data_IF_583583651764
#
_entry.id   IF_583583651764
#
_cell.length_a   1.000
_cell.length_b   1.000
_cell.length_c   1.000
_cell.angle_alpha   90.00
_cell.angle_beta   90.00
_cell.angle_gamma   90.00
#
_symmetry.space_group_name_H-M   'P 1'
#
loop_
_entity.id
_entity.type
_entity.pdbx_description
1 polymer ?
#
# COMPACT_ATOMS: atom_id res chain seq x y z
N UNK A 1 -27.22 -39.74 38.08
CA UNK A 1 -25.34 -39.00 38.16
C UNK A 1 -24.57 -39.16 36.71
N UNK A 2 -24.07 -38.18 36.55
CA UNK A 2 -23.55 -37.56 34.86
C UNK A 2 -24.84 -37.20 33.69
N UNK A 3 -24.90 -36.16 33.90
CA UNK A 3 -24.44 -35.13 33.10
C UNK A 3 -24.68 -34.87 31.51
N UNK A 4 -25.68 -34.05 31.61
CA UNK A 4 -25.55 -33.41 29.98
C UNK A 4 -24.45 -32.39 29.69
N UNK A 5 -23.82 -32.38 28.35
CA UNK A 5 -23.13 -31.05 27.91
C UNK A 5 -24.01 -30.96 26.41
N UNK A 6 -24.68 -29.78 26.52
CA UNK A 6 -25.26 -28.97 25.12
C UNK A 6 -23.79 -28.27 24.65
N UNK A 7 -23.99 -27.88 23.80
CA UNK A 7 -23.22 -26.56 23.50
C UNK A 7 -22.56 -26.59 22.08
N UNK A 8 -23.31 -26.68 20.67
CA UNK A 8 -23.25 -25.49 19.92
C UNK A 8 -22.26 -24.77 19.42
N UNK A 9 -21.52 -25.75 17.97
CA UNK A 9 -20.69 -25.38 17.26
C UNK A 9 -21.12 -24.27 16.44
N UNK A 10 -20.74 -22.67 16.83
CA UNK A 10 -21.03 -21.95 15.60
C UNK A 10 -20.03 -22.34 14.43
N UNK A 11 -20.61 -22.40 13.15
CA UNK A 11 -20.14 -22.26 12.03
C UNK A 11 -20.17 -21.00 11.57
N UNK A 12 -18.95 -20.22 11.84
CA UNK A 12 -18.30 -19.23 11.73
C UNK A 12 -16.74 -19.03 10.65
N UNK A 13 -17.31 -19.20 9.34
CA UNK A 13 -16.35 -19.39 8.03
C UNK A 13 -17.20 -19.42 6.85
N UNK A 14 -17.86 -18.13 6.75
CA UNK A 14 -18.53 -17.75 5.34
C UNK A 14 -18.30 -16.29 4.94
N UNK A 15 -17.07 -15.68 5.23
CA UNK A 15 -16.58 -14.75 4.35
C UNK A 15 -16.39 -14.71 3.38
N UNK A 16 -17.40 -14.32 2.38
CA UNK A 16 -16.77 -14.51 1.05
C UNK A 16 -15.86 -13.61 0.41
N UNK A 17 -14.50 -13.83 0.45
CA UNK A 17 -13.68 -13.10 -0.03
C UNK A 17 -14.34 -12.32 -1.64
N UNK A 18 -14.20 -11.32 -1.57
CA UNK A 18 -14.76 -10.68 -2.93
C UNK A 18 -13.40 -11.16 -4.07
N UNK A 19 -13.67 -12.20 -5.01
CA UNK A 19 -12.79 -12.90 -5.90
C UNK A 19 -12.39 -11.61 -6.43
N UNK A 20 -10.59 -11.59 -6.90
CA UNK A 20 -10.11 -11.52 -7.46
C UNK A 20 -10.37 -11.97 -9.15
N UNK A 21 -10.58 -10.80 -9.87
CA UNK A 21 -11.47 -11.53 -11.27
C UNK A 21 -12.06 -12.74 -11.31
N UNK A 22 -13.61 -12.52 -11.02
CA UNK A 22 -14.62 -13.08 -11.23
C UNK A 22 -15.06 -12.35 -12.94
N UNK A 23 -15.59 -13.06 -13.54
CA UNK A 23 -16.39 -13.49 -14.86
C UNK A 23 -18.03 -13.10 -13.66
N UNK A 24 -18.51 -12.08 -13.38
CA UNK A 24 -19.75 -12.01 -12.75
C UNK A 24 -20.77 -12.09 -13.51
N UNK A 25 -21.28 -12.87 -13.55
CA UNK A 25 -22.88 -13.15 -14.87
C UNK A 25 -23.32 -12.04 -14.51
N UNK A 26 -24.19 -11.68 -15.98
CA UNK A 26 -25.28 -10.71 -15.67
C UNK A 26 -25.90 -10.57 -14.74
N UNK A 27 -26.53 -11.88 -14.13
CA UNK A 27 -27.75 -12.15 -13.23
C UNK A 27 -26.92 -11.57 -11.38
N UNK A 28 -25.67 -12.45 -11.39
CA UNK A 28 -24.89 -11.71 -9.99
C UNK A 28 -24.85 -10.49 -10.35
N UNK A 29 -24.49 -9.34 -11.15
CA UNK A 29 -24.34 -8.16 -11.37
C UNK A 29 -25.78 -7.63 -11.15
N UNK A 30 -26.85 -7.69 -11.45
CA UNK A 30 -28.15 -6.97 -11.46
C UNK A 30 -28.33 -7.36 -9.70
N UNK A 31 -28.41 -8.80 -9.72
CA UNK A 31 -28.93 -9.02 -8.42
C UNK A 31 -27.83 -8.76 -6.87
N UNK A 32 -26.45 -8.66 -6.82
CA UNK A 32 -25.52 -8.37 -5.66
C UNK A 32 -25.03 -7.40 -6.13
N UNK A 33 -24.86 -6.69 -7.18
CA UNK A 33 -24.18 -5.53 -7.37
C UNK A 33 -24.15 -4.29 -7.20
N UNK A 34 -25.74 -4.26 -8.54
CA UNK A 34 -26.45 -3.27 -8.90
C UNK A 34 -27.11 -2.56 -7.09
N UNK A 35 -27.80 -3.20 -6.21
CA UNK A 35 -28.15 -2.68 -5.38
C UNK A 35 -27.04 -2.11 -4.05
N UNK A 36 -25.95 -1.91 -4.29
CA UNK A 36 -24.91 -1.37 -3.61
C UNK A 36 -24.65 -0.40 -4.27
N UNK A 37 -25.41 0.06 -5.55
CA UNK A 37 -25.01 1.51 -5.85
C UNK A 37 -26.02 2.16 -5.50
N UNK A 38 -27.24 1.71 -4.79
CA UNK A 38 -28.96 2.95 -5.14
C UNK A 38 -29.16 3.12 -3.15
N UNK A 39 -27.95 2.79 -2.62
CA UNK A 39 -27.82 3.49 -1.03
C UNK A 39 -28.67 2.49 0.34
N UNK A 40 -28.49 2.84 1.00
CA UNK A 40 -28.86 4.20 1.94
C UNK A 40 -27.22 4.90 1.43
N UNK A 41 -27.36 6.18 1.40
CA UNK A 41 -25.68 7.05 1.54
C UNK A 41 -25.70 7.60 2.65
N UNK A 42 -24.18 7.99 2.90
CA UNK A 42 -23.36 8.62 3.79
C UNK A 42 -22.71 9.51 3.44
N UNK A 43 -22.73 10.97 4.47
CA UNK A 43 -21.95 12.23 3.85
C UNK A 43 -20.74 11.76 4.90
N UNK A 44 -19.79 11.93 4.09
CA UNK A 44 -17.85 11.75 4.76
C UNK A 44 -17.39 13.24 4.68
N UNK A 45 -16.88 13.87 5.54
CA UNK A 45 -16.26 15.44 5.82
C UNK A 45 -15.50 15.29 6.38
N UNK A 46 -14.73 15.99 5.39
CA UNK A 46 -13.26 16.15 5.99
C UNK A 46 -13.23 17.02 7.04
N UNK A 47 -12.92 16.90 8.40
CA UNK A 47 -12.68 17.94 9.19
C UNK A 47 -12.03 19.13 9.01
N UNK A 48 -12.32 20.22 9.33
CA UNK A 48 -11.68 21.79 9.15
C UNK A 48 -11.71 22.02 7.47
N UNK A 49 -12.59 21.16 6.89
CA UNK A 49 -12.65 21.61 5.05
C UNK A 49 -14.12 21.28 4.67
N UNK A 50 -14.48 22.24 3.88
CA UNK A 50 -15.85 22.07 3.15
C UNK A 50 -15.62 21.00 2.11
N UNK A 51 -14.86 19.97 2.33
CA UNK A 51 -14.95 18.86 1.28
C UNK A 51 -16.03 17.76 1.90
N UNK A 52 -16.89 17.18 1.40
CA UNK A 52 -18.11 16.53 1.91
C UNK A 52 -17.90 15.72 0.23
N UNK A 53 -18.22 14.23 0.60
CA UNK A 53 -18.84 13.27 -0.10
C UNK A 53 -19.71 12.33 0.26
N UNK A 54 -20.90 12.06 -0.72
CA UNK A 54 -21.68 10.96 -0.56
C UNK A 54 -21.65 9.59 -1.22
N UNK A 55 -21.11 8.97 -0.48
CA UNK A 55 -20.87 7.62 -0.77
C UNK A 55 -21.99 6.60 0.17
N UNK A 56 -22.40 5.82 -0.86
CA UNK A 56 -23.26 4.31 -0.65
C UNK A 56 -22.56 3.83 0.75
N UNK A 57 -22.97 3.32 1.26
CA UNK A 57 -22.97 2.78 2.65
C UNK A 57 -22.73 1.42 2.38
N UNK A 58 -23.77 0.94 1.52
CA UNK A 58 -23.41 -0.54 1.24
C UNK A 58 -22.41 -1.13 0.52
N UNK A 59 -21.92 -0.22 -0.51
CA UNK A 59 -20.34 -0.63 -1.19
C UNK A 59 -19.76 0.13 0.18
N UNK A 60 -19.58 0.33 0.60
CA UNK A 60 -18.52 1.17 2.11
C UNK A 60 -18.23 0.05 2.61
N UNK A 61 -19.15 -0.61 3.11
CA UNK A 61 -19.16 -1.70 4.59
C UNK A 61 -19.02 -3.06 3.36
N UNK A 62 -19.45 -3.15 2.18
CA UNK A 62 -18.61 -4.63 1.44
C UNK A 62 -17.21 -4.19 1.10
N UNK A 63 -17.01 -3.33 0.87
CA UNK A 63 -15.26 -2.64 1.58
C UNK A 63 -14.59 -2.88 2.54
N UNK A 64 -15.22 -2.45 2.98
CA UNK A 64 -14.34 -1.83 4.83
C UNK A 64 -15.22 -2.89 6.05
N UNK A 65 -14.42 -3.77 6.46
CA UNK A 65 -14.91 -4.44 7.55
C UNK A 65 -14.86 -3.24 8.75
N UNK A 66 -13.81 -1.80 9.01
CA UNK A 66 -14.21 -0.86 9.83
C UNK A 66 -15.43 -0.76 9.68
N UNK A 67 -15.88 -0.21 8.14
CA UNK A 67 -17.00 0.53 8.32
C UNK A 67 -18.49 -0.32 8.60
N UNK A 68 -18.15 -1.39 8.28
CA UNK A 68 -19.28 -2.60 8.74
C UNK A 68 -19.55 -2.84 10.11
N UNK A 69 -18.65 -2.34 11.37
CA UNK A 69 -18.21 -2.25 12.54
C UNK A 69 -18.98 -1.33 12.42
N UNK A 70 -18.86 -0.28 12.16
CA UNK A 70 -19.05 1.10 12.59
C UNK A 70 -20.44 1.29 12.43
N UNK A 71 -21.15 1.07 11.22
CA UNK A 71 -22.60 1.34 11.13
C UNK A 71 -23.02 0.10 11.30
N UNK A 72 -22.60 -1.23 12.26
CA UNK A 72 -23.60 -2.15 12.88
C UNK A 72 -24.07 -1.70 14.44
N UNK A 73 -22.68 -1.25 14.83
CA UNK A 73 -23.01 -0.49 16.39
C UNK A 73 -23.62 0.82 16.43
N UNK A 74 -24.25 1.47 15.69
CA UNK A 74 -24.68 2.57 15.32
C UNK A 74 -25.84 3.06 14.98
N UNK A 75 -26.61 1.82 14.92
CA UNK A 75 -28.49 1.57 14.83
C UNK A 75 -28.98 2.58 15.12
N UNK A 76 -28.27 4.24 14.48
CA UNK A 76 -29.76 5.07 14.33
C UNK A 76 -30.27 5.05 13.41
N UNK A 77 -31.39 5.05 13.53
CA UNK A 77 -32.36 4.80 12.09
C UNK A 77 -32.55 6.34 11.81
N UNK A 78 -32.19 6.05 10.30
CA UNK A 78 -32.98 7.04 8.92
C UNK A 78 -32.48 8.46 8.85
N UNK A 79 -31.92 9.09 10.02
CA UNK A 79 -31.26 10.35 10.01
C UNK A 79 -30.15 10.23 9.14
N UNK A 80 -29.57 11.37 8.23
CA UNK A 80 -28.78 11.46 7.30
C UNK A 80 -26.90 10.94 7.85
N UNK A 81 -26.46 10.02 8.00
CA UNK A 81 -25.24 9.75 8.69
C UNK A 81 -24.38 10.30 8.22
N UNK A 82 -23.34 11.24 8.88
CA UNK A 82 -22.61 12.39 8.53
C UNK A 82 -21.34 11.37 9.16
N UNK A 83 -20.26 10.98 8.65
CA UNK A 83 -19.11 11.09 9.28
C UNK A 83 -18.23 11.67 9.06
N UNK A 84 -17.50 12.47 10.02
CA UNK A 84 -16.07 13.35 10.27
C UNK A 84 -14.96 12.82 10.13
N UNK A 85 -14.56 12.68 9.46
CA UNK A 85 -12.81 12.20 9.29
C UNK A 85 -11.95 12.96 9.63
N UNK A 86 -10.51 13.19 11.01
CA UNK A 86 -10.10 13.47 11.15
C UNK A 86 -8.59 13.83 10.06
N UNK A 87 -8.09 14.81 9.53
CA UNK A 87 -6.64 14.94 9.40
C UNK A 87 -5.63 14.58 9.87
N UNK A 88 -5.34 12.89 8.87
CA UNK A 88 -3.98 12.14 9.39
C UNK A 88 -2.41 12.60 8.76
N UNK A 89 -1.90 13.25 9.15
CA UNK A 89 -0.91 13.06 8.17
C UNK A 89 0.22 12.41 7.43
N UNK A 90 -0.19 12.66 5.88
CA UNK A 90 0.21 11.53 4.97
C UNK A 90 -0.50 10.21 5.37
N UNK A 91 -2.24 10.65 5.33
CA UNK A 91 -2.78 9.05 5.33
C UNK A 91 -4.36 9.61 5.21
N UNK A 92 -4.60 10.61 5.87
CA UNK A 92 -6.27 10.77 5.89
C UNK A 92 -6.37 12.68 5.27
N UNK A 93 -6.25 12.72 3.64
CA UNK A 93 -6.22 13.68 3.07
C UNK A 93 -7.42 13.79 1.78
N UNK A 94 -7.84 14.91 0.98
CA UNK A 94 -7.95 15.42 -0.27
C UNK A 94 -8.04 14.01 -1.67
N UNK A 95 -7.07 13.43 -1.39
CA UNK A 95 -5.82 12.80 -2.55
C UNK A 95 -6.11 11.38 -2.22
N UNK A 96 -5.96 11.13 -0.80
CA UNK A 96 -6.22 9.58 -0.59
C UNK A 96 -7.62 9.25 0.07
N UNK A 97 -8.76 10.14 -0.14
CA UNK A 97 -9.93 9.68 -0.06
C UNK A 97 -10.57 9.42 -1.30
N UNK A 98 -10.29 10.32 -2.05
CA UNK A 98 -10.98 10.14 -3.52
C UNK A 98 -9.78 9.02 -4.05
N UNK A 99 -8.66 8.62 -3.91
CA UNK A 99 -8.41 7.54 -4.54
C UNK A 99 -9.05 6.40 -3.81
N UNK A 100 -9.33 6.21 -2.85
CA UNK A 100 -9.36 4.87 -2.09
C UNK A 100 -11.25 4.87 -2.73
N UNK A 101 -11.83 5.90 -2.47
CA UNK A 101 -13.38 5.84 -3.03
C UNK A 101 -13.23 5.83 -4.59
N UNK A 102 -12.49 5.99 -5.45
CA UNK A 102 -12.78 5.41 -6.67
C UNK A 102 -11.93 4.33 -6.83
N UNK A 103 -11.12 3.90 -6.14
CA UNK A 103 -11.13 1.98 -5.78
C UNK A 103 -12.51 1.18 -5.63
N UNK A 104 -12.80 2.13 -4.89
CA UNK A 104 -14.36 0.84 -4.04
C UNK A 104 -15.50 1.22 -5.19
N UNK A 105 -15.51 2.16 -6.21
CA UNK A 105 -16.73 2.09 -7.05
C UNK A 105 -15.92 1.48 -8.62
N UNK A 106 -14.78 1.42 -8.63
CA UNK A 106 -14.50 1.43 -9.95
C UNK A 106 -13.23 -0.04 -9.92
N UNK A 107 -12.87 -0.32 -8.63
CA UNK A 107 -11.81 -1.36 -8.79
C UNK A 107 -10.40 -1.00 -9.54
N UNK A 108 -10.14 0.51 -9.40
CA UNK A 108 -9.08 0.91 -10.44
C UNK A 108 -8.61 2.69 -10.07
N UNK A 109 -7.55 2.51 -10.06
CA UNK A 109 -6.81 4.11 -9.33
C UNK A 109 -6.36 4.73 -10.53
N UNK A 110 -6.85 5.80 -11.13
CA UNK A 110 -6.49 7.10 -12.05
C UNK A 110 -5.56 7.87 -11.40
N UNK A 111 -4.72 7.91 -11.53
CA UNK A 111 -3.99 9.57 -10.81
C UNK A 111 -3.83 10.17 -11.85
N UNK A 112 -4.00 11.92 -12.18
CA UNK A 112 -3.70 12.74 -12.56
C UNK A 112 -2.46 12.64 -13.35
N UNK A 113 -2.09 12.66 -14.73
CA UNK A 113 -1.60 12.58 -15.52
C UNK A 113 -0.39 13.71 -15.25
N UNK A 114 -0.70 14.93 -14.74
CA UNK A 114 0.25 15.75 -14.97
C UNK A 114 1.24 15.99 -13.95
N UNK A 115 0.82 14.31 -12.44
CA UNK A 115 1.60 14.26 -11.28
C UNK A 115 3.31 14.29 -11.69
N UNK A 116 3.60 14.84 -10.91
CA UNK A 116 5.45 13.87 -11.11
C UNK A 116 5.70 12.76 -10.20
N UNK A 117 6.56 12.15 -11.03
CA UNK A 117 6.87 10.25 -10.64
C UNK A 117 6.83 10.48 -8.71
N UNK A 118 7.41 11.49 -8.44
CA UNK A 118 7.51 11.77 -6.95
C UNK A 118 6.29 11.57 -5.96
N UNK A 119 5.27 12.70 -6.88
CA UNK A 119 3.92 12.53 -6.29
C UNK A 119 3.30 11.57 -6.45
N UNK A 120 3.47 10.70 -7.51
CA UNK A 120 2.65 9.30 -7.60
C UNK A 120 3.05 8.35 -6.81
N UNK A 121 4.18 8.20 -6.54
CA UNK A 121 4.81 7.41 -5.19
C UNK A 121 4.29 7.93 -3.93
N UNK A 122 4.38 9.19 -3.64
CA UNK A 122 3.60 10.03 -2.38
C UNK A 122 2.45 9.49 -2.32
N UNK A 123 1.30 9.99 -3.76
CA UNK A 123 -0.04 9.48 -3.48
C UNK A 123 -0.44 7.92 -3.47
N UNK A 124 0.23 7.08 -3.98
CA UNK A 124 0.00 5.65 -3.70
C UNK A 124 0.22 5.56 -2.87
N UNK A 125 1.43 5.31 -1.31
CA UNK A 125 1.43 5.66 -0.17
C UNK A 125 0.59 5.92 0.77
N UNK A 126 0.05 7.20 0.55
CA UNK A 126 -1.19 7.89 1.39
C UNK A 126 -2.41 7.42 0.99
N UNK A 127 -3.07 6.91 -0.12
CA UNK A 127 -4.18 5.90 -0.37
C UNK A 127 -4.06 4.13 0.32
N UNK A 128 -2.81 3.98 0.38
CA UNK A 128 -2.38 2.64 0.31
C UNK A 128 -2.45 3.06 2.44
N UNK A 129 -1.90 4.10 3.15
CA UNK A 129 -2.08 4.47 5.02
C UNK A 129 -3.64 4.05 4.82
N UNK A 130 -4.36 5.07 4.10
CA UNK A 130 -5.46 5.52 4.37
C UNK A 130 -6.53 3.82 4.01
N UNK A 131 -6.06 3.13 3.22
CA UNK A 131 -6.72 1.89 3.00
C UNK A 131 -6.65 0.93 4.34
N UNK A 132 -5.55 0.86 4.49
CA UNK A 132 -5.17 0.22 5.98
C UNK A 132 -5.58 0.85 7.31
N UNK A 133 -5.97 2.19 7.73
CA UNK A 133 -6.78 2.98 8.60
C UNK A 133 -8.06 2.08 8.17
N UNK A 134 -8.55 2.21 6.97
CA UNK A 134 -10.25 1.69 6.54
C UNK A 134 -10.09 0.10 6.28
N UNK A 135 -9.37 -0.74 6.65
CA UNK A 135 -9.39 -1.76 6.62
C UNK A 135 -9.47 -2.79 5.22
N UNK A 136 -9.45 -2.05 4.12
CA UNK A 136 -9.91 -2.24 2.88
C UNK A 136 -8.79 -3.53 2.34
N UNK A 137 -9.26 -4.44 1.84
CA UNK A 137 -8.65 -5.50 1.01
C UNK A 137 -7.54 -5.75 0.34
N UNK A 138 -6.58 -6.56 0.43
CA UNK A 138 -5.46 -6.88 -0.26
C UNK A 138 -5.15 -5.89 -1.73
N UNK A 139 -6.19 -6.36 -2.46
CA UNK A 139 -6.22 -6.18 -3.88
C UNK A 139 -5.56 -4.89 -4.23
N UNK A 140 -6.38 -3.50 -3.50
CA UNK A 140 -5.77 -2.17 -3.94
C UNK A 140 -3.99 -1.77 -3.57
N UNK A 141 -3.58 -2.43 -2.14
CA UNK A 141 -2.25 -2.73 -1.59
C UNK A 141 -1.26 -2.74 -3.00
N UNK A 142 -1.60 -4.03 -3.68
CA UNK A 142 -0.89 -4.44 -4.70
C UNK A 142 -0.97 -4.14 -5.57
N UNK A 143 -2.06 -3.27 -5.91
CA UNK A 143 -1.84 -2.36 -7.46
C UNK A 143 -1.28 -1.07 -6.71
N UNK A 144 -1.37 -0.90 -6.05
CA UNK A 144 -0.43 0.39 -5.43
C UNK A 144 0.99 0.47 -5.46
N UNK A 145 1.34 -1.27 -4.80
CA UNK A 145 2.65 -1.60 -4.88
C UNK A 145 3.38 -1.42 -6.20
N UNK A 146 2.61 -2.21 -7.18
CA UNK A 146 3.02 -2.39 -8.88
C UNK A 146 3.00 -0.70 -9.65
N UNK A 147 2.47 -0.20 -8.86
CA UNK A 147 2.04 1.56 -9.71
C UNK A 147 3.80 2.37 -9.27
N UNK A 148 3.70 2.27 -7.71
CA UNK A 148 4.84 2.88 -7.07
C UNK A 148 6.43 2.30 -8.01
N UNK A 149 6.23 0.62 -8.59
CA UNK A 149 6.88 0.14 -8.94
C UNK A 149 7.66 0.68 -10.46
N UNK A 150 6.39 0.68 -11.20
CA UNK A 150 6.30 1.19 -12.62
C UNK A 150 6.82 2.71 -12.23
N UNK A 151 6.45 3.22 -11.45
CA UNK A 151 6.89 5.30 -11.25
C UNK A 151 8.31 4.89 -11.25
N UNK A 152 8.66 3.98 -10.16
CA UNK A 152 10.74 3.92 -9.92
C UNK A 152 10.86 3.26 -11.15
N UNK A 153 10.76 2.29 -11.90
CA UNK A 153 11.36 2.54 -13.16
C UNK A 153 11.18 3.02 -14.85
N UNK A 154 10.17 3.80 -14.66
CA UNK A 154 9.89 4.65 -15.79
C UNK A 154 10.85 5.99 -15.43
N UNK A 155 11.72 6.31 -14.17
CA UNK A 155 11.90 6.91 -13.38
C UNK A 155 14.11 6.80 -13.86
N UNK A 156 14.46 5.61 -13.90
CA UNK A 156 15.05 4.79 -14.55
C UNK A 156 15.66 5.31 -16.43
N UNK A 157 16.61 7.08 -15.90
CA UNK A 157 16.60 6.94 -17.83
C UNK A 157 17.45 5.81 -17.72
N UNK A 158 17.68 5.59 -19.74
CA UNK A 158 18.02 4.77 -20.57
C UNK A 158 19.30 4.88 -20.17
N UNK A 159 20.39 5.68 -19.74
CA UNK A 159 21.69 5.68 -19.22
C UNK A 159 22.30 5.11 -18.38
N UNK A 160 23.12 4.23 -17.83
CA UNK A 160 24.18 3.55 -17.21
C UNK A 160 24.96 4.35 -16.91
N UNK A 161 25.22 6.23 -16.89
CA UNK A 161 26.46 6.74 -17.32
C UNK A 161 26.32 8.06 -16.48
N UNK A 162 24.94 8.94 -15.91
CA UNK A 162 24.87 9.26 -15.34
C UNK A 162 23.85 9.25 -14.20
N UNK A 163 24.21 9.43 -13.01
CA UNK A 163 23.13 9.34 -11.55
C UNK A 163 21.67 9.88 -11.83
N UNK A 164 20.85 9.15 -12.40
CA UNK A 164 19.69 9.78 -12.53
C UNK A 164 19.07 10.42 -11.42
N UNK A 165 18.37 10.89 -10.68
CA UNK A 165 18.12 11.32 -9.48
C UNK A 165 17.31 9.86 -8.61
N UNK A 166 18.03 9.61 -7.07
CA UNK A 166 17.29 8.60 -6.53
C UNK A 166 15.82 9.40 -6.36
N UNK A 167 14.62 8.72 -6.65
CA UNK A 167 13.15 9.35 -6.77
C UNK A 167 12.07 9.16 -5.45
N UNK A 168 13.07 7.92 -4.48
CA UNK A 168 12.59 7.62 -3.25
C UNK A 168 12.90 8.61 -2.73
N UNK A 169 12.05 9.69 -2.22
CA UNK A 169 13.05 10.63 -1.22
C UNK A 169 12.57 9.86 0.50
N UNK A 170 13.14 11.03 1.49
CA UNK A 170 13.21 11.08 2.88
C UNK A 170 11.55 10.97 2.89
N UNK A 171 10.48 11.47 2.97
CA UNK A 171 9.11 11.55 2.71
C UNK A 171 8.47 10.18 2.38
N UNK A 172 8.97 9.86 1.59
CA UNK A 172 8.28 8.16 0.86
C UNK A 172 8.80 7.31 2.24
N UNK A 173 10.13 7.14 2.44
CA UNK A 173 10.67 6.39 3.42
C UNK A 173 10.22 6.61 4.62
N UNK A 174 9.95 7.70 4.82
CA UNK A 174 9.32 7.82 6.62
C UNK A 174 7.67 7.35 6.24
N UNK A 175 6.72 7.99 5.45
CA UNK A 175 5.10 7.62 4.68
C UNK A 175 5.12 6.52 4.58
N UNK A 176 6.28 5.62 4.20
CA UNK A 176 5.88 4.07 3.99
C UNK A 176 6.22 3.29 5.15
N UNK A 177 6.59 4.02 6.33
CA UNK A 177 7.34 2.94 6.87
C UNK A 177 5.95 3.49 8.69
N UNK A 178 5.33 3.89 8.35
CA UNK A 178 3.96 3.94 9.02
C UNK A 178 2.91 2.89 8.62
N UNK A 179 3.42 2.21 7.37
CA UNK A 179 2.32 1.02 6.94
C UNK A 179 2.79 -0.51 7.57
N UNK A 180 1.83 -1.45 8.47
CA UNK A 180 2.40 -2.63 8.65
C UNK A 180 3.76 -3.12 8.03
N UNK A 181 4.29 -3.91 8.58
CA UNK A 181 5.65 -4.36 8.63
C UNK A 181 4.98 -5.99 7.35
N UNK A 182 5.80 -5.71 6.44
CA UNK A 182 5.34 -6.88 5.18
C UNK A 182 4.37 -6.32 4.33
N UNK A 183 4.41 -5.22 4.15
CA UNK A 183 3.09 -3.99 3.52
C UNK A 183 3.74 -4.54 1.67
N UNK A 184 3.01 -4.76 1.04
CA UNK A 184 3.52 -4.31 -0.58
C UNK A 184 4.16 -3.00 -0.53
N UNK A 185 3.60 -2.24 -0.48
CA UNK A 185 3.84 -0.96 -0.73
C UNK A 185 5.49 -0.25 0.06
N UNK A 186 5.10 -0.84 1.27
CA UNK A 186 6.33 -0.39 2.17
C UNK A 186 7.38 -1.28 0.93
N UNK A 187 7.66 -2.74 1.39
CA UNK A 187 8.58 -3.12 0.73
C UNK A 187 8.76 -2.81 -0.64
N UNK A 188 8.17 -2.43 -1.27
CA UNK A 188 8.45 -2.26 -2.50
C UNK A 188 9.29 -0.85 -3.03
N UNK A 189 9.32 0.20 -1.54
CA UNK A 189 9.50 1.28 -1.60
C UNK A 189 11.11 0.78 -0.79
N UNK A 190 10.99 0.09 0.24
CA UNK A 190 12.72 -0.56 0.51
C UNK A 190 13.62 -0.75 -0.43
N UNK A 191 13.02 -1.45 -1.57
CA UNK A 191 13.11 -2.09 -2.32
C UNK A 191 14.05 -1.11 -3.63
N UNK A 192 12.90 -0.40 -3.68
CA UNK A 192 13.37 1.45 -4.50
C UNK A 192 14.59 1.81 -3.86
N UNK A 193 14.52 1.95 -2.87
CA UNK A 193 15.49 2.79 -1.83
C UNK A 193 17.01 1.97 -1.81
N UNK A 194 17.00 0.78 -1.62
CA UNK A 194 18.15 -0.74 -1.83
C UNK A 194 19.25 -0.37 -3.03
N UNK A 195 18.69 0.01 -4.51
CA UNK A 195 19.60 0.19 -4.84
C UNK A 195 20.56 1.63 -4.72
N UNK A 196 19.65 2.51 -4.77
CA UNK A 196 20.59 4.04 -3.67
C UNK A 196 21.45 3.51 -2.62
N UNK A 197 20.63 2.70 -1.36
CA UNK A 197 21.78 2.58 -0.47
C UNK A 197 23.12 1.56 -1.21
N UNK A 198 23.14 0.72 -1.71
CA UNK A 198 24.41 -0.23 -2.05
C UNK A 198 24.93 0.97 -3.04
N UNK A 199 24.64 1.81 -3.86
CA UNK A 199 26.23 2.08 -4.94
C UNK A 199 26.33 3.36 -4.59
N UNK A 200 25.99 4.06 -3.11
CA UNK A 200 26.35 5.89 -2.74
C UNK A 200 27.79 4.70 -1.63
N UNK A 201 28.74 5.61 -1.97
CA UNK A 201 30.15 4.95 -0.57
C UNK A 201 29.96 6.08 0.33
N UNK A 202 28.66 6.36 0.88
CA UNK A 202 28.67 7.04 1.96
C UNK A 202 27.47 6.51 3.24
N UNK A 203 27.09 7.51 3.55
CA UNK A 203 26.16 7.55 4.85
C UNK A 203 24.04 7.56 4.49
N UNK A 204 24.15 7.71 3.31
CA UNK A 204 22.66 6.83 2.03
C UNK A 204 22.13 6.20 3.07
N UNK A 205 20.97 7.15 3.28
CA UNK A 205 19.67 6.83 4.29
C UNK A 205 20.33 6.27 5.89
N UNK A 206 21.51 7.14 5.73
CA UNK A 206 21.71 6.83 7.70
C UNK A 206 21.22 7.41 8.60
N UNK A 207 20.73 8.87 7.96
CA UNK A 207 20.02 9.62 8.91
C UNK A 207 18.74 8.96 9.26
N UNK A 208 17.97 8.74 7.83
CA UNK A 208 16.53 7.86 8.00
C UNK A 208 16.75 6.63 8.55
N UNK A 209 17.75 5.80 8.32
CA UNK A 209 18.01 4.86 9.39
C UNK A 209 17.71 5.21 10.71
N UNK A 210 18.42 6.06 11.13
CA UNK A 210 18.39 6.23 13.02
C UNK A 210 17.18 6.79 13.11
N UNK A 211 16.56 7.89 12.44
CA UNK A 211 15.04 8.67 12.75
C UNK A 211 13.83 7.54 12.63
N UNK A 212 14.23 6.17 11.70
CA UNK A 212 13.28 5.38 11.74
C UNK A 212 14.12 3.92 11.55
N UNK A 213 14.51 3.22 12.76
CA UNK A 213 14.79 2.35 12.30
C UNK A 213 13.95 0.57 12.21
N UNK A 214 12.98 1.18 12.02
CA UNK A 214 11.80 -0.07 11.45
C UNK A 214 12.79 -0.28 9.49
N UNK A 215 13.16 1.45 9.07
CA UNK A 215 13.28 0.99 7.61
C UNK A 215 14.23 0.56 7.40
N UNK A 216 15.37 0.53 8.41
CA UNK A 216 16.45 -0.08 8.52
C UNK A 216 16.47 -1.68 8.51
N UNK A 217 15.65 -2.14 9.29
CA UNK A 217 15.39 -3.29 9.33
C UNK A 217 14.57 -4.40 8.09
N UNK A 218 13.93 -3.04 7.79
CA UNK A 218 13.08 -3.94 6.24
C UNK A 218 14.17 -3.84 5.29
N UNK A 219 15.29 -2.72 5.31
CA UNK A 219 16.10 -2.76 3.99
C UNK A 219 16.92 -4.38 4.38
N UNK A 220 17.45 -4.49 4.99
CA UNK A 220 18.13 -5.76 5.94
C UNK A 220 17.50 -6.79 5.35
N UNK A 221 16.33 -7.00 6.00
CA UNK A 221 15.47 -7.77 5.55
C UNK A 221 15.45 -8.35 4.22
N UNK A 222 14.85 -7.52 3.52
CA UNK A 222 15.27 -7.53 1.62
C UNK A 222 16.72 -7.93 1.75
N UNK A 223 17.73 -7.17 2.01
CA UNK A 223 18.93 -7.76 1.62
C UNK A 223 19.15 -9.05 1.69
N UNK A 224 18.88 -9.34 2.82
CA UNK A 224 19.67 -11.16 3.65
C UNK A 224 19.54 -11.90 2.40
N UNK A 225 18.52 -12.47 1.59
CA UNK A 225 18.07 -13.34 0.72
C UNK A 225 19.16 -13.26 -0.42
N UNK A 226 19.41 -12.32 -0.89
CA UNK A 226 20.00 -11.13 -2.24
C UNK A 226 21.50 -12.04 -1.60
N UNK A 227 21.75 -11.05 -0.71
CA UNK A 227 23.23 -11.42 -0.60
C UNK A 227 23.84 -13.23 -0.16
N UNK A 228 22.79 -13.84 0.37
CA UNK A 228 23.07 -15.27 0.44
C UNK A 228 22.77 -15.90 -0.87
N UNK A 229 21.91 -15.53 -1.74
CA UNK A 229 22.23 -16.03 -3.15
C UNK A 229 23.90 -15.66 -3.57
N UNK A 230 23.91 -14.25 -3.86
CA UNK A 230 25.46 -14.48 -4.36
C UNK A 230 26.54 -14.88 -3.32
N UNK A 231 26.55 -15.27 -2.58
CA UNK A 231 27.72 -16.48 -1.21
C UNK A 231 27.77 -17.53 -2.13
N UNK A 232 26.66 -17.93 -2.56
CA UNK A 232 26.46 -19.19 -3.09
C UNK A 232 26.39 -19.31 -4.58
N UNK A 233 26.82 -18.32 -5.33
CA UNK A 233 27.28 -17.98 -6.89
C UNK A 233 28.59 -17.80 -6.77
N UNK A 234 29.27 -17.36 -5.90
CA UNK A 234 31.03 -16.99 -6.03
C UNK A 234 30.81 -15.71 -6.37
N UNK A 235 32.42 -15.44 -6.08
CA UNK A 235 32.54 -13.58 -5.92
C UNK A 235 32.46 -12.90 -7.05
N UNK A 236 31.96 -13.18 -8.29
CA UNK A 236 31.80 -12.74 -9.55
C UNK A 236 30.37 -12.25 -9.89
N UNK A 237 29.17 -12.56 -8.73
CA UNK A 237 28.10 -12.37 -8.84
C UNK A 237 27.73 -11.07 -8.58
N UNK A 238 26.98 -10.26 -9.64
CA UNK A 238 25.74 -8.70 -8.95
C UNK A 238 25.28 -9.22 -8.50
N UNK A 239 24.46 -8.20 -7.43
CA UNK A 239 23.06 -8.57 -7.08
C UNK A 239 21.94 -7.91 -7.78
N UNK A 240 21.19 -9.16 -8.22
CA UNK A 240 19.75 -8.50 -8.73
C UNK A 240 19.07 -7.37 -7.96
N UNK A 241 18.66 -6.36 -9.16
CA UNK A 241 17.91 -5.52 -8.75
C UNK A 241 16.70 -6.01 -8.28
N UNK A 242 16.16 -5.25 -6.80
CA UNK A 242 15.29 -6.13 -6.03
C UNK A 242 13.93 -5.36 -6.99
N UNK A 243 14.02 -4.67 -7.69
CA UNK A 243 12.70 -4.17 -8.30
C UNK A 243 12.20 -5.10 -9.90
N UNK A 244 13.30 -5.36 -10.86
CA UNK A 244 13.13 -5.99 -12.36
C UNK A 244 14.03 -7.25 -12.35
N UNK A 245 14.80 -7.71 -11.74
CA UNK A 245 15.27 -8.71 -11.74
C UNK A 245 16.45 -8.73 -12.62
N UNK A 246 16.62 -7.95 -13.36
CA UNK A 246 17.48 -7.72 -14.91
C UNK A 246 18.51 -6.30 -15.00
N UNK A 247 18.63 -5.59 -13.89
CA UNK A 247 19.91 -5.13 -13.46
C UNK A 247 20.58 -5.88 -12.14
N UNK A 248 21.76 -5.73 -12.53
CA UNK A 248 22.66 -5.83 -11.55
C UNK A 248 23.54 -5.00 -10.78
N UNK A 249 23.25 -5.25 -9.42
CA UNK A 249 23.72 -3.95 -8.56
C UNK A 249 25.33 -4.41 -8.22
N UNK A 250 26.16 -3.73 -9.01
CA UNK A 250 27.44 -3.96 -8.84
C UNK A 250 28.15 -3.58 -7.51
N UNK A 251 28.69 -4.71 -6.27
CA UNK A 251 28.98 -4.13 -4.70
C UNK A 251 30.13 -3.60 -5.49
N UNK A 252 30.46 -2.18 -5.38
CA UNK A 252 32.31 -1.79 -5.70
C UNK A 252 32.66 -2.29 -4.38
N UNK A 253 33.68 -3.93 -4.10
CA UNK A 253 34.52 -4.20 -2.25
C UNK A 253 35.69 -3.21 -3.04
N UNK A 254 35.85 -1.80 -2.19
CA UNK A 254 36.76 -1.18 -1.71
C UNK A 254 37.91 -2.59 -1.56
N UNK A 255 38.83 -2.57 -2.45
CA UNK A 255 40.15 -3.18 -2.47
C UNK A 255 40.75 -2.35 -1.36
N UNK A 256 40.49 -2.68 -0.06
CA UNK A 256 41.73 -2.17 1.01
C UNK A 256 43.24 -2.69 0.39
N UNK A 257 43.87 -1.40 -0.42
CA UNK A 257 45.28 -1.48 -1.07
C UNK A 257 46.06 -2.00 0.80
N UNK A 258 46.21 -2.80 1.42
CA UNK A 258 47.13 -3.59 2.35
C UNK A 258 48.42 -2.51 2.33
N UNK A 259 48.39 -1.50 3.19
CA UNK A 259 49.77 -0.80 3.49
C UNK A 259 49.94 -1.60 4.71
#
# INVERSE_FOLDING_TARGET
MKSAAEEDSLDMANMTEMPENFEITSEQMVKEVMPLFHGPFVKMRLRHTDLEYTVSKPLLCKASPYFDSMFKDNEIGDVEQIITLDPIDGAVSKRSIEGVLQWIYTRQIHCEASLSRADEIASAIEIARLADLWRIAGALRDTLAERIKKAVLASRGKAFKKVKAVIITRQHIFSAGYLPQDHAVRRIVVQAAMGAFLRTDGDCYGREIREHPSFGADLLQELRPRLNQLIRKGQRAGIADPLDGKGYLCLRFCESNGE
#
